data_IF_526884347592
#
_entry.id   IF_526884347592
#
_cell.length_a   1.000
_cell.length_b   1.000
_cell.length_c   1.000
_cell.angle_alpha   90.00
_cell.angle_beta   90.00
_cell.angle_gamma   90.00
#
_symmetry.space_group_name_H-M   'P 1'
#
loop_
_entity.id
_entity.type
_entity.pdbx_description
1 polymer ?
#
# COMPACT_ATOMS: atom_id res chain seq x y z
N UNK A 1 -7.98 0.22 12.34
CA UNK A 1 -8.22 1.25 11.59
C UNK A 1 -7.70 1.15 10.21
N UNK A 2 -8.24 1.35 9.18
CA UNK A 2 -8.01 1.26 7.47
C UNK A 2 -8.04 2.50 6.96
N UNK A 3 -7.16 2.34 6.29
CA UNK A 3 -6.61 4.09 5.25
C UNK A 3 -7.11 3.34 3.86
N UNK A 4 -7.81 4.03 3.60
CA UNK A 4 -8.26 3.72 1.41
C UNK A 4 -7.56 4.55 0.57
N UNK A 5 -6.43 4.25 -0.19
CA UNK A 5 -5.92 5.18 -1.06
C UNK A 5 -6.65 5.12 -2.69
N UNK A 6 -7.53 6.30 -2.73
CA UNK A 6 -8.08 6.67 -3.81
C UNK A 6 -7.16 7.77 -4.99
N UNK A 7 -7.41 7.15 -5.83
CA UNK A 7 -6.76 8.61 -7.15
C UNK A 7 -6.88 8.03 -8.43
N UNK A 8 -6.92 8.83 -9.30
CA UNK A 8 -6.66 8.36 -11.02
C UNK A 8 -5.66 7.77 -11.21
N UNK A 9 -5.51 7.26 -12.07
CA UNK A 9 -4.34 5.66 -12.88
C UNK A 9 -3.30 6.82 -12.88
N UNK A 10 -2.41 6.24 -12.70
CA UNK A 10 -0.66 6.85 -12.64
C UNK A 10 -0.61 7.99 -11.54
N UNK A 11 -1.31 8.16 -10.67
CA UNK A 11 -1.30 8.74 -9.24
C UNK A 11 -0.64 8.55 -8.37
N UNK A 12 0.32 7.22 -8.26
CA UNK A 12 1.16 6.68 -8.20
C UNK A 12 1.13 6.06 -6.28
N UNK A 13 -0.44 5.67 -6.42
CA UNK A 13 -0.66 5.02 -5.14
C UNK A 13 -0.18 3.52 -5.00
N UNK A 14 0.31 2.58 -5.35
CA UNK A 14 0.81 1.44 -5.15
C UNK A 14 2.17 1.84 -4.44
N UNK A 15 3.35 2.90 -5.35
CA UNK A 15 4.33 3.60 -4.79
C UNK A 15 4.04 4.66 -3.07
N UNK A 16 3.22 4.65 -3.05
CA UNK A 16 2.78 5.64 -1.93
C UNK A 16 2.27 4.39 -0.56
N UNK A 17 1.67 3.71 -1.50
CA UNK A 17 1.36 2.59 0.13
C UNK A 17 2.64 1.35 0.20
N UNK A 18 3.36 1.32 -0.53
CA UNK A 18 4.84 0.76 -0.32
C UNK A 18 5.23 1.43 0.93
N UNK A 19 5.76 2.31 0.29
CA UNK A 19 6.66 3.37 1.32
C UNK A 19 5.79 3.68 2.61
N UNK A 20 4.45 4.35 2.69
CA UNK A 20 3.61 4.22 4.14
C UNK A 20 3.54 3.32 4.68
N UNK A 21 3.81 1.86 4.00
CA UNK A 21 3.75 0.82 5.03
C UNK A 21 4.94 0.41 5.93
N UNK A 22 5.79 0.77 5.11
CA UNK A 22 7.17 0.68 5.18
C UNK A 22 7.64 1.48 6.39
N UNK A 23 7.43 2.70 6.34
CA UNK A 23 7.29 3.62 7.30
C UNK A 23 6.71 3.13 8.36
N UNK A 24 5.47 2.89 8.66
CA UNK A 24 4.37 2.65 9.62
C UNK A 24 5.12 1.16 10.93
N UNK A 25 5.35 0.14 9.50
CA UNK A 25 6.16 -1.00 10.48
C UNK A 25 7.66 -0.44 10.89
N UNK A 26 8.51 0.41 10.07
CA UNK A 26 9.94 1.38 11.03
C UNK A 26 9.53 2.02 11.86
N UNK A 27 8.82 2.70 11.93
CA UNK A 27 8.66 4.03 13.01
C UNK A 27 7.52 3.97 14.26
N UNK A 28 6.35 3.45 13.96
CA UNK A 28 4.87 3.18 14.73
C UNK A 28 4.90 1.47 15.24
N UNK A 29 6.17 0.58 15.36
CA UNK A 29 5.72 -0.62 15.69
C UNK A 29 4.50 -1.17 15.50
N UNK A 30 3.77 -1.43 14.82
CA UNK A 30 2.63 -1.39 14.21
C UNK A 30 2.58 -2.61 13.29
N UNK A 31 1.75 -3.99 13.11
CA UNK A 31 1.14 -4.50 12.88
C UNK A 31 0.36 -3.99 11.31
N UNK A 32 1.30 -4.32 10.09
CA UNK A 32 0.97 -4.02 9.25
C UNK A 32 -0.23 -4.55 7.84
N UNK A 33 -0.83 -4.83 7.72
CA UNK A 33 -1.64 -5.67 6.43
C UNK A 33 -1.41 -4.67 5.42
N UNK A 34 -1.42 -5.40 3.95
CA UNK A 34 -1.38 -4.11 2.39
C UNK A 34 -2.24 -5.10 1.88
N UNK A 35 -3.35 -4.49 1.42
CA UNK A 35 -4.86 -5.06 0.91
C UNK A 35 -4.63 -4.40 -1.07
N UNK A 36 -4.59 -5.14 -1.80
CA UNK A 36 -4.47 -4.54 -3.24
C UNK A 36 -6.00 -5.06 -3.81
N UNK A 37 -6.53 -3.77 -3.79
CA UNK A 37 -7.73 -3.97 -5.01
C UNK A 37 -8.16 -3.80 -6.03
N UNK A 38 -6.82 -3.79 -6.74
CA UNK A 38 -6.94 -3.35 -8.26
C UNK A 38 -6.57 -4.68 -9.00
N UNK A 39 -7.33 -5.48 -9.94
CA UNK A 39 -7.07 -6.61 -10.38
C UNK A 39 -6.91 -6.35 -11.90
N UNK A 40 -5.95 -4.86 -12.18
CA UNK A 40 -4.63 -4.33 -13.24
C UNK A 40 -3.99 -4.40 -12.98
N UNK A 41 -3.40 -5.44 -11.85
CA UNK A 41 -2.13 -5.32 -11.44
C UNK A 41 -1.17 -6.28 -12.21
N UNK A 42 -0.04 -5.72 -12.55
CA UNK A 42 0.78 -7.14 -13.32
C UNK A 42 2.03 -7.42 -12.08
N UNK A 43 2.40 -6.84 -11.19
CA UNK A 43 3.21 -6.60 -10.36
C UNK A 43 3.10 -5.64 -9.45
N UNK A 44 3.52 -6.37 -7.93
CA UNK A 44 3.09 -5.27 -6.62
C UNK A 44 4.64 -5.49 -5.91
N UNK A 45 4.66 -3.92 -5.70
CA UNK A 45 6.12 -3.66 -4.87
C UNK A 45 6.31 -3.81 -3.26
N UNK A 46 5.09 -5.20 -3.01
CA UNK A 46 4.77 -5.44 -1.57
C UNK A 46 4.13 -6.31 -1.61
N UNK A 47 4.35 -7.40 -0.56
CA UNK A 47 3.70 -8.37 -0.24
C UNK A 47 2.00 -8.69 0.14
N UNK A 48 1.33 -8.35 -0.70
CA UNK A 48 -0.57 -8.43 -0.05
C UNK A 48 -0.94 -9.37 0.71
N UNK A 49 -1.63 -9.07 1.49
CA UNK A 49 -2.64 -9.79 2.11
C UNK A 49 -3.86 -9.66 1.86
#
# INVERSE_FOLDING_TARGET
MDVIFLGPAGSGKTTLVKAFSEWLKKNEEKSIACINLDPGVEELPYKPD
#
